data_IF_089835720394
#
_entry.id   IF_089835720394
#
_cell.length_a   1.000
_cell.length_b   1.000
_cell.length_c   1.000
_cell.angle_alpha   90.00
_cell.angle_beta   90.00
_cell.angle_gamma   90.00
#
_symmetry.space_group_name_H-M   'P 1'
#
loop_
_entity.id
_entity.type
_entity.pdbx_description
1 polymer ?
#
# COMPACT_ATOMS: atom_id res chain seq x y z
N UNK A 1 30.72 -16.83 11.84
CA UNK A 1 30.35 -15.77 11.36
C UNK A 1 29.60 -15.16 9.94
N UNK A 2 28.94 -15.52 9.10
CA UNK A 2 27.92 -14.50 8.20
C UNK A 2 26.64 -15.36 8.04
N UNK A 3 25.42 -14.97 8.81
CA UNK A 3 24.30 -14.74 8.07
C UNK A 3 24.54 -13.61 7.35
N UNK A 4 24.77 -13.50 6.34
CA UNK A 4 24.38 -12.21 5.06
C UNK A 4 23.62 -12.42 4.97
N UNK A 5 22.46 -11.15 5.61
CA UNK A 5 21.00 -11.14 4.70
C UNK A 5 21.22 -10.66 3.35
N UNK A 6 21.11 -11.62 2.37
CA UNK A 6 21.06 -11.09 1.13
C UNK A 6 19.44 -11.00 1.06
N UNK A 7 19.05 -9.49 0.74
CA UNK A 7 17.84 -9.06 0.67
C UNK A 7 17.44 -8.96 -0.65
N UNK A 8 16.67 -10.55 -0.99
CA UNK A 8 15.93 -10.28 -2.59
C UNK A 8 15.26 -9.54 -2.95
N UNK A 9 15.68 -8.36 -3.22
CA UNK A 9 14.70 -7.35 -3.97
C UNK A 9 13.74 -7.54 -4.79
N UNK A 10 13.54 -8.33 -5.67
CA UNK A 10 12.76 -8.30 -7.16
C UNK A 10 11.67 -9.69 -6.00
N UNK A 11 11.39 -10.83 -4.89
CA UNK A 11 10.05 -11.03 -4.45
C UNK A 11 9.62 -9.62 -3.65
N UNK A 12 10.38 -8.50 -3.36
CA UNK A 12 9.64 -7.33 -2.30
C UNK A 12 9.51 -6.42 -3.06
N UNK A 13 9.96 -5.86 -4.56
CA UNK A 13 9.25 -5.06 -5.51
C UNK A 13 8.29 -5.62 -6.20
N UNK A 14 8.13 -7.15 -6.56
CA UNK A 14 6.60 -7.78 -6.61
C UNK A 14 5.69 -7.45 -5.57
N UNK A 15 6.18 -8.03 -4.42
CA UNK A 15 5.26 -7.59 -3.27
C UNK A 15 4.19 -6.57 -3.24
N UNK A 16 5.12 -5.81 -3.64
CA UNK A 16 4.99 -3.92 -3.49
C UNK A 16 3.95 -3.47 -4.65
N UNK A 17 4.42 -4.01 -6.24
CA UNK A 17 3.53 -3.65 -7.30
C UNK A 17 2.57 -4.24 -7.16
N UNK A 18 2.00 -5.57 -6.37
CA UNK A 18 0.78 -6.10 -6.14
C UNK A 18 0.15 -5.41 -5.24
N UNK A 19 0.60 -5.24 -3.76
CA UNK A 19 -0.31 -4.20 -2.98
C UNK A 19 -0.66 -3.07 -3.89
N UNK A 20 0.25 -2.24 -4.43
CA UNK A 20 -0.25 -0.80 -5.27
C UNK A 20 -1.60 -1.41 -6.26
N UNK A 21 -1.45 -2.45 -6.99
CA UNK A 21 -2.45 -2.87 -7.63
C UNK A 21 -3.76 -2.78 -7.24
N UNK A 22 -3.33 -4.23 -6.49
CA UNK A 22 -4.81 -4.45 -5.37
C UNK A 22 -5.33 -2.98 -4.81
N UNK A 23 -4.84 -2.00 -3.87
CA UNK A 23 -5.24 -0.84 -3.98
C UNK A 23 -5.78 -0.22 -4.65
N UNK A 24 -5.17 0.33 -6.26
CA UNK A 24 -5.92 0.65 -6.44
C UNK A 24 -7.35 0.42 -7.41
N UNK A 25 -7.36 -1.41 -6.95
CA UNK A 25 -9.19 -1.78 -7.69
C UNK A 25 -10.06 -1.59 -6.27
N UNK A 26 -9.26 -1.25 -5.49
CA UNK A 26 -10.63 -1.39 -4.29
C UNK A 26 -11.59 -0.41 -4.40
N UNK A 27 -12.80 -0.71 -4.45
CA UNK A 27 -13.80 0.89 -5.02
C UNK A 27 -15.00 -0.15 -4.32
N UNK A 28 -15.78 1.01 -4.03
CA UNK A 28 -17.38 0.69 -3.87
C UNK A 28 -18.08 0.92 -4.85
N UNK A 29 -19.10 -0.60 -4.70
CA UNK A 29 -20.45 -0.23 -5.58
C UNK A 29 -21.44 0.89 -5.09
N UNK A 30 -21.54 1.69 -5.43
CA UNK A 30 -22.05 2.80 -4.53
C UNK A 30 -23.56 2.54 -5.15
N UNK A 31 -24.42 2.10 -4.44
CA UNK A 31 -26.12 1.70 -3.84
C UNK A 31 -26.71 3.17 -5.21
N UNK A 32 -26.41 3.68 -6.10
CA UNK A 32 -27.18 4.58 -7.30
C UNK A 32 -28.60 4.55 -6.70
N UNK A 33 -29.12 4.97 -5.17
CA UNK A 33 -30.60 4.93 -4.97
C UNK A 33 -30.77 6.60 -5.78
N UNK A 34 -31.54 6.59 -6.53
CA UNK A 34 -32.09 7.68 -7.22
C UNK A 34 -33.59 8.25 -6.22
N UNK A 35 -32.97 8.46 -5.09
CA UNK A 35 -34.08 8.35 -4.09
C UNK A 35 -34.91 9.61 -4.33
N UNK A 36 -36.00 9.35 -5.66
CA UNK A 36 -36.93 10.24 -5.66
C UNK A 36 -38.08 10.96 -4.08
N UNK A 37 -37.70 12.20 -3.51
CA UNK A 37 -38.73 12.43 -2.81
C UNK A 37 -39.08 12.12 -1.68
N UNK A 38 -39.67 10.79 -1.77
CA UNK A 38 -40.05 10.08 -0.58
C UNK A 38 -39.61 8.88 -0.26
N UNK A 39 -38.42 9.26 0.33
CA UNK A 39 -37.36 8.16 0.82
C UNK A 39 -37.12 8.16 2.03
N UNK A 40 -37.80 6.40 2.15
CA UNK A 40 -37.96 5.83 3.93
C UNK A 40 -36.52 6.40 4.09
N UNK A 41 -36.15 6.68 5.45
CA UNK A 41 -35.20 7.23 6.44
C UNK A 41 -33.93 6.09 6.39
N UNK A 42 -33.99 5.00 6.20
CA UNK A 42 -33.42 3.74 6.06
C UNK A 42 -32.88 3.99 4.96
N UNK A 43 -33.16 4.47 3.67
CA UNK A 43 -32.03 4.38 2.13
C UNK A 43 -31.33 5.54 2.76
N UNK A 44 -31.82 6.73 3.00
CA UNK A 44 -30.66 7.99 3.26
C UNK A 44 -29.61 7.38 4.09
N UNK A 45 -29.79 6.51 5.45
CA UNK A 45 -28.61 5.84 6.42
C UNK A 45 -27.98 4.77 5.19
N UNK A 46 -28.39 4.37 4.33
CA UNK A 46 -27.78 3.09 3.48
C UNK A 46 -26.36 3.94 2.70
N UNK A 47 -27.41 5.46 2.27
CA UNK A 47 -26.83 6.29 1.46
C UNK A 47 -25.02 7.10 3.03
N UNK A 48 -25.47 7.48 3.84
CA UNK A 48 -24.25 7.42 4.87
C UNK A 48 -23.44 6.20 4.78
N UNK A 49 -24.01 5.45 4.94
CA UNK A 49 -23.06 4.09 5.03
C UNK A 49 -22.07 3.72 3.96
N UNK A 50 -22.89 3.93 2.86
CA UNK A 50 -21.44 3.81 1.60
C UNK A 50 -20.58 4.83 1.53
N UNK A 51 -21.05 6.43 1.72
CA UNK A 51 -20.02 7.35 1.93
C UNK A 51 -19.44 7.17 2.71
N UNK A 52 -19.06 6.58 4.16
CA UNK A 52 -18.11 6.23 4.97
C UNK A 52 -17.46 5.16 4.84
N UNK A 53 -18.02 3.90 4.10
CA UNK A 53 -17.27 3.26 3.59
C UNK A 53 -16.22 3.54 2.37
N UNK A 54 -16.78 4.43 1.66
CA UNK A 54 -16.02 5.01 0.58
C UNK A 54 -14.32 5.76 1.21
N UNK A 55 -14.72 6.44 2.25
CA UNK A 55 -13.84 6.98 2.85
C UNK A 55 -12.72 5.97 3.44
N UNK A 56 -13.64 5.02 4.26
CA UNK A 56 -13.06 4.15 4.73
C UNK A 56 -11.76 3.15 3.92
N UNK A 57 -12.36 3.06 2.69
CA UNK A 57 -11.27 2.40 1.20
C UNK A 57 -10.41 3.59 1.25
N UNK A 58 -10.29 4.90 0.99
CA UNK A 58 -9.86 5.68 0.54
C UNK A 58 -8.78 5.74 1.12
N UNK A 59 -8.53 5.79 3.25
CA UNK A 59 -7.52 5.99 3.68
C UNK A 59 -7.06 4.44 3.95
N UNK A 60 -7.82 3.20 3.59
CA UNK A 60 -7.00 2.41 3.96
C UNK A 60 -6.14 2.10 2.18
N UNK A 61 -6.15 2.46 1.39
CA UNK A 61 -5.69 2.73 0.07
C UNK A 61 -4.43 3.64 0.30
N UNK A 62 -4.62 4.69 0.79
CA UNK A 62 -3.64 5.64 0.73
C UNK A 62 -2.75 5.06 1.60
N UNK A 63 -2.94 4.22 3.08
CA UNK A 63 -2.17 3.83 4.01
C UNK A 63 -1.33 2.72 3.18
N UNK A 64 -1.78 1.86 2.40
CA UNK A 64 -1.21 0.80 2.04
C UNK A 64 -0.36 1.11 0.79
N UNK A 65 -0.15 2.16 0.22
CA UNK A 65 0.50 3.02 -0.72
C UNK A 65 1.97 3.76 0.10
N UNK A 66 1.48 4.74 1.42
CA UNK A 66 2.26 4.55 1.77
C UNK A 66 3.34 3.76 2.44
N UNK A 67 3.12 2.66 2.70
CA UNK A 67 3.68 1.57 3.60
C UNK A 67 4.34 1.05 2.21
N UNK A 68 4.37 1.13 1.25
CA UNK A 68 4.51 0.16 0.56
C UNK A 68 6.04 1.01 -0.53
N UNK A 69 5.39 2.09 -0.19
CA UNK A 69 7.10 3.34 -0.31
C UNK A 69 7.73 2.91 0.68
N UNK A 70 7.44 3.24 1.83
CA UNK A 70 8.24 3.03 3.16
C UNK A 70 8.97 2.36 3.12
N UNK A 71 8.74 0.77 2.22
CA UNK A 71 8.80 -0.37 2.34
C UNK A 71 10.41 -0.20 1.63
N UNK A 72 9.85 0.21 0.29
CA UNK A 72 10.84 0.54 -0.92
C UNK A 72 11.87 1.54 -0.54
N UNK A 73 11.71 2.45 0.19
CA UNK A 73 13.43 3.19 1.02
C UNK A 73 13.71 2.47 1.83
N UNK A 74 13.07 1.63 2.71
CA UNK A 74 13.98 0.66 3.91
C UNK A 74 15.18 -0.03 3.07
N UNK A 75 14.25 -0.92 1.73
CA UNK A 75 15.39 -1.51 0.89
C UNK A 75 16.24 -1.39 0.27
N UNK A 76 15.88 0.43 -0.42
CA UNK A 76 17.02 0.85 -0.82
C UNK A 76 18.31 1.11 0.29
N UNK A 77 17.84 1.91 0.97
CA UNK A 77 18.49 2.42 2.18
C UNK A 77 19.77 1.12 2.41
N UNK A 78 18.76 -0.06 2.52
CA UNK A 78 19.62 -1.50 2.98
C UNK A 78 20.63 -1.60 1.58
N UNK A 79 20.32 -1.63 0.42
CA UNK A 79 21.28 -2.16 -0.45
C UNK A 79 22.73 -1.03 -0.44
N UNK A 80 21.69 0.46 -0.45
CA UNK A 80 23.32 1.14 -0.61
C UNK A 80 24.18 0.69 0.86
N UNK A 81 24.11 0.89 1.74
CA UNK A 81 24.38 0.18 3.08
C UNK A 81 25.33 -1.10 2.86
N UNK A 82 25.01 -1.85 2.36
CA UNK A 82 25.65 -3.31 1.62
C UNK A 82 26.55 -3.14 0.79
N UNK A 83 26.54 -2.27 -0.57
CA UNK A 83 27.78 -1.66 -1.13
C UNK A 83 28.37 -1.14 -0.32
N UNK A 84 28.42 0.27 0.35
CA UNK A 84 29.17 0.84 0.92
C UNK A 84 30.13 -0.16 2.26
N UNK A 85 29.59 -1.40 2.65
CA UNK A 85 30.01 -2.48 3.36
C UNK A 85 31.19 -2.68 2.51
N UNK A 86 30.76 -3.61 1.38
CA UNK A 86 31.27 -4.24 0.34
C UNK A 86 32.20 -3.73 -0.40
N UNK A 87 32.15 -2.20 -0.55
CA UNK A 87 33.32 -1.87 -0.92
C UNK A 87 34.43 -0.71 0.13
N UNK A 88 33.64 -0.84 1.33
CA UNK A 88 34.91 -0.36 2.30
C UNK A 88 35.86 -1.71 2.60
N UNK A 89 35.53 -3.41 2.79
CA UNK A 89 35.51 -4.28 2.51
C UNK A 89 37.42 -4.28 1.76
N UNK A 90 36.56 -4.06 0.59
CA UNK A 90 37.40 -4.73 -0.59
C UNK A 90 38.52 -3.21 -1.16
N UNK A 91 38.48 -2.39 -0.10
CA UNK A 91 39.88 -1.16 -0.37
C UNK A 91 40.68 -1.48 1.13
N UNK A 92 40.26 -2.69 2.19
CA UNK A 92 40.94 -2.82 3.42
C UNK A 92 42.00 -4.35 2.74
N UNK A 93 41.48 -5.31 2.10
CA UNK A 93 42.33 -5.82 1.31
C UNK A 93 43.24 -5.34 0.47
#
# INVERSE_FOLDING_TARGET
MSDEIKVTHTPIQKAITNVETTSNQLHVNRISAQLANNSLGMARKLEEMNDMLEDLISKYQALLLEHGETTMKAVNIFIESEHATASSMNLIK
#
